data_IF_571800727010
#
_entry.id   IF_571800727010
#
_cell.length_a   1.000
_cell.length_b   1.000
_cell.length_c   1.000
_cell.angle_alpha   90.00
_cell.angle_beta   90.00
_cell.angle_gamma   90.00
#
_symmetry.space_group_name_H-M   'P 1'
#
loop_
_entity.id
_entity.type
_entity.pdbx_description
1 polymer ?
#
# COMPACT_ATOMS: atom_id res chain seq x y z
N UNK A 1 -7.46 3.55 -21.59
CA UNK A 1 -7.16 3.14 -19.62
C UNK A 1 -5.81 4.20 -18.89
N UNK A 2 -6.43 4.72 -17.83
CA UNK A 2 -5.23 5.48 -17.48
C UNK A 2 -3.71 5.47 -16.93
N UNK A 3 -3.91 4.63 -16.71
CA UNK A 3 -2.74 4.27 -16.91
C UNK A 3 -1.74 3.58 -17.81
N UNK A 4 -2.15 3.81 -19.25
CA UNK A 4 -1.54 3.51 -20.47
C UNK A 4 -1.61 4.90 -21.14
N UNK A 5 -2.46 5.55 -20.80
CA UNK A 5 -2.29 7.39 -21.05
C UNK A 5 -1.31 7.87 -20.18
N UNK A 6 -1.40 7.53 -18.83
CA UNK A 6 -0.42 7.93 -18.20
C UNK A 6 0.91 7.88 -18.45
N UNK A 7 1.40 6.25 -18.57
CA UNK A 7 2.46 6.07 -18.36
C UNK A 7 3.09 5.97 -19.56
N UNK A 8 2.77 6.71 -21.14
CA UNK A 8 3.48 7.24 -21.79
C UNK A 8 4.48 8.39 -21.49
N UNK A 9 4.64 8.93 -20.36
CA UNK A 9 5.06 10.02 -20.23
C UNK A 9 6.30 9.76 -19.31
N UNK A 10 6.57 8.57 -18.72
CA UNK A 10 7.57 8.11 -17.41
C UNK A 10 7.56 8.90 -15.99
N UNK A 11 5.83 8.79 -15.66
CA UNK A 11 6.08 9.88 -14.35
C UNK A 11 5.68 8.64 -13.21
N UNK A 12 5.95 9.65 -12.34
CA UNK A 12 5.54 9.12 -11.18
C UNK A 12 4.09 8.90 -10.69
N UNK A 13 3.94 7.42 -10.34
CA UNK A 13 2.03 7.25 -9.51
C UNK A 13 2.37 6.14 -8.39
N UNK A 14 1.58 6.70 -7.24
CA UNK A 14 1.07 6.09 -5.88
C UNK A 14 -0.07 4.92 -6.92
N UNK A 15 0.20 3.68 -6.39
CA UNK A 15 -1.41 3.22 -6.51
C UNK A 15 -1.61 2.52 -5.28
N UNK A 16 -2.89 2.66 -5.14
CA UNK A 16 -3.46 2.57 -3.78
C UNK A 16 -4.81 1.68 -4.10
N UNK A 17 -5.49 1.11 -3.21
CA UNK A 17 -6.10 -0.45 -3.09
C UNK A 17 -7.79 0.36 -2.98
N UNK A 18 -7.91 1.72 -2.72
CA UNK A 18 -8.90 2.55 -2.89
C UNK A 18 -10.08 2.15 -1.25
N UNK A 19 -10.60 3.05 -0.80
CA UNK A 19 -11.21 2.79 0.11
C UNK A 19 -13.13 3.06 0.10
N UNK A 20 -13.15 3.88 -0.11
CA UNK A 20 -14.57 4.48 -1.25
C UNK A 20 -15.07 3.37 -1.75
N UNK A 21 -16.29 2.91 -1.35
CA UNK A 21 -17.56 2.22 -2.17
C UNK A 21 -17.83 3.34 -2.91
N UNK A 22 -17.53 2.74 -4.47
CA UNK A 22 -18.00 3.71 -5.54
C UNK A 22 -19.39 2.50 -6.25
N UNK A 23 -20.20 3.59 -7.27
CA UNK A 23 -20.45 3.13 -8.52
C UNK A 23 -19.89 1.89 -9.08
N UNK A 24 -21.04 0.59 -9.32
CA UNK A 24 -20.23 -0.80 -9.70
C UNK A 24 -19.64 -0.41 -11.66
N UNK A 25 -20.37 0.69 -12.02
CA UNK A 25 -19.87 1.17 -13.45
C UNK A 25 -18.73 1.59 -13.46
N UNK A 26 -17.94 2.06 -12.44
CA UNK A 26 -16.96 2.69 -12.38
C UNK A 26 -15.76 2.73 -11.48
N UNK A 27 -16.06 1.57 -10.79
CA UNK A 27 -15.16 0.83 -9.47
C UNK A 27 -15.47 -1.14 -9.39
N UNK A 28 -14.31 -1.76 -9.71
CA UNK A 28 -14.60 -2.88 -9.23
C UNK A 28 -14.89 -3.27 -7.34
N UNK A 29 -16.26 -4.26 -7.31
CA UNK A 29 -16.64 -4.49 -5.91
C UNK A 29 -16.08 -5.73 -6.13
N UNK A 30 -15.86 -6.39 -4.72
CA UNK A 30 -15.11 -7.59 -4.37
C UNK A 30 -13.99 -7.61 -3.91
N UNK A 31 -13.51 -8.24 -3.15
CA UNK A 31 -12.02 -8.24 -2.88
C UNK A 31 -11.45 -8.73 -3.26
N UNK A 32 -11.41 -9.81 -3.97
CA UNK A 32 -10.49 -10.46 -4.85
C UNK A 32 -10.42 -9.50 -6.57
N UNK A 33 -11.42 -9.23 -7.26
CA UNK A 33 -11.02 -7.92 -8.36
C UNK A 33 -10.96 -7.24 -7.95
N UNK A 34 -10.78 -6.84 -6.36
CA UNK A 34 -10.03 -5.11 -6.10
C UNK A 34 -8.42 -6.03 -6.14
N UNK A 35 -8.10 -7.00 -5.58
CA UNK A 35 -6.77 -7.32 -5.56
C UNK A 35 -5.79 -7.56 -6.85
N UNK A 36 -6.80 -8.33 -7.93
CA UNK A 36 -6.23 -8.69 -9.10
C UNK A 36 -6.26 -7.42 -10.49
N UNK A 37 -7.04 -6.23 -9.93
CA UNK A 37 -6.79 -5.15 -10.29
C UNK A 37 -5.69 -4.57 -10.32
N UNK A 38 -5.28 -4.66 -9.05
CA UNK A 38 -4.89 -3.76 -8.19
C UNK A 38 -2.84 -4.15 -8.96
N UNK A 39 -2.82 -5.88 -8.66
CA UNK A 39 -1.55 -6.15 -8.89
C UNK A 39 -1.43 -6.28 -10.66
N UNK A 40 -3.00 -6.25 -11.73
CA UNK A 40 -2.71 -5.36 -13.34
C UNK A 40 -1.73 -4.26 -13.14
N UNK A 41 -2.32 -3.24 -12.52
CA UNK A 41 -2.14 -1.82 -12.70
C UNK A 41 -0.40 -1.49 -12.43
N UNK A 42 0.00 -2.17 -11.10
CA UNK A 42 0.95 -1.97 -10.69
C UNK A 42 1.71 -2.89 -11.37
N UNK A 43 2.08 -3.86 -12.02
CA UNK A 43 2.84 -4.59 -13.25
C UNK A 43 2.67 -3.65 -14.55
N UNK A 44 1.39 -3.24 -14.90
CA UNK A 44 1.81 -2.48 -16.08
C UNK A 44 1.97 -1.23 -16.25
N UNK A 45 2.54 -0.80 -15.22
CA UNK A 45 2.65 0.37 -14.69
C UNK A 45 4.35 0.56 -14.92
N UNK A 46 4.87 -0.54 -13.70
CA UNK A 46 6.00 -1.13 -13.95
C UNK A 46 6.88 -1.67 -15.83
N UNK A 47 6.27 -2.31 -16.35
CA UNK A 47 6.52 -2.60 -17.29
C UNK A 47 6.68 -1.35 -18.43
N UNK A 48 5.76 -0.66 -18.53
CA UNK A 48 5.96 0.70 -19.24
C UNK A 48 7.18 1.72 -18.57
N UNK A 49 7.74 1.53 -17.88
CA UNK A 49 8.92 2.01 -17.22
C UNK A 49 8.96 3.51 -16.31
N UNK A 50 7.32 4.02 -15.45
CA UNK A 50 6.99 4.17 -14.31
C UNK A 50 7.43 4.28 -13.42
N UNK A 51 7.72 5.06 -12.29
CA UNK A 51 7.78 4.89 -11.16
C UNK A 51 6.99 4.61 -10.11
N UNK A 52 6.89 3.51 -9.34
CA UNK A 52 5.76 2.82 -8.60
C UNK A 52 5.72 3.07 -7.49
N UNK A 53 4.84 3.75 -6.47
CA UNK A 53 4.84 3.75 -5.02
C UNK A 53 3.59 2.42 -4.80
N UNK A 54 4.37 1.38 -4.98
CA UNK A 54 2.82 0.55 -4.14
C UNK A 54 2.86 0.42 -2.81
N UNK A 55 1.23 1.48 -2.67
CA UNK A 55 0.91 1.62 -1.33
C UNK A 55 -0.31 0.27 -0.83
N UNK A 56 0.17 -0.47 0.17
CA UNK A 56 -0.95 -1.80 0.33
C UNK A 56 -0.29 -1.50 1.84
N UNK A 57 -1.11 -2.51 2.70
CA UNK A 57 -1.62 -3.18 4.18
C UNK A 57 -1.42 -4.92 3.71
N UNK A 58 -1.73 -4.80 2.77
CA UNK A 58 -2.09 -6.38 2.54
C UNK A 58 -1.41 -7.15 2.12
N UNK A 59 -0.79 -7.72 3.25
CA UNK A 59 0.87 -8.92 2.67
C UNK A 59 0.18 -9.74 1.73
N UNK A 60 -0.98 -9.97 0.97
CA UNK A 60 -1.25 -10.77 -0.10
C UNK A 60 -0.52 -10.08 -1.79
N UNK A 61 -0.59 -9.00 -1.48
CA UNK A 61 -0.61 -8.01 -3.00
C UNK A 61 1.06 -8.12 -2.67
N UNK A 62 1.64 -7.48 -1.14
CA UNK A 62 3.08 -7.26 -1.25
C UNK A 62 3.67 -8.19 -1.92
N UNK A 63 3.57 -9.94 -0.78
CA UNK A 63 4.36 -10.86 -1.62
C UNK A 63 3.53 -11.33 -3.14
N UNK A 64 3.01 -11.49 -3.96
CA UNK A 64 2.84 -11.41 -5.28
C UNK A 64 3.25 -10.24 -6.09
N UNK A 65 3.37 -8.93 -5.78
CA UNK A 65 4.22 -8.06 -6.37
C UNK A 65 5.39 -8.25 -6.17
N UNK A 66 5.88 -8.49 -5.25
CA UNK A 66 7.25 -8.78 -4.31
C UNK A 66 8.17 -10.08 -5.23
N UNK A 67 7.18 -10.85 -5.41
CA UNK A 67 7.90 -12.27 -6.42
C UNK A 67 7.66 -12.20 -7.82
N UNK A 68 6.52 -11.62 -8.50
CA UNK A 68 6.50 -10.74 -9.61
C UNK A 68 7.88 -9.98 -10.07
N UNK A 69 8.39 -9.19 -9.29
CA UNK A 69 9.24 -7.96 -9.31
C UNK A 69 10.69 -8.81 -9.54
N UNK A 70 11.00 -9.49 -8.77
CA UNK A 70 12.31 -10.46 -8.79
C UNK A 70 12.14 -11.06 -9.84
N UNK A 71 11.03 -12.33 -10.46
CA UNK A 71 10.87 -12.93 -11.31
C UNK A 71 11.41 -11.64 -13.08
N UNK A 72 10.46 -10.73 -12.82
CA UNK A 72 10.75 -9.71 -14.15
C UNK A 72 12.10 -9.01 -13.82
N UNK A 73 12.62 -8.75 -12.65
CA UNK A 73 14.31 -8.75 -12.93
C UNK A 73 14.06 -6.75 -13.25
N UNK A 74 13.05 -6.55 -11.98
CA UNK A 74 12.40 -4.81 -12.26
C UNK A 74 13.61 -4.27 -11.47
N UNK A 75 14.38 -3.53 -11.65
CA UNK A 75 15.29 -2.22 -10.92
C UNK A 75 14.48 -1.82 -9.47
N UNK A 76 15.16 -2.15 -8.64
CA UNK A 76 15.17 -1.10 -6.92
C UNK A 76 14.66 0.48 -7.42
N UNK A 77 15.38 0.94 -8.58
CA UNK A 77 14.95 2.15 -9.05
C UNK A 77 13.91 2.92 -9.28
N UNK A 78 12.93 1.71 -9.73
CA UNK A 78 11.26 1.88 -10.19
C UNK A 78 10.05 2.01 -9.03
N UNK A 79 10.65 1.39 -8.08
CA UNK A 79 9.24 1.47 -7.13
C UNK A 79 10.22 1.50 -5.44
N UNK A 80 9.14 1.60 -4.85
CA UNK A 80 9.39 1.62 -3.58
C UNK A 80 7.79 1.08 -3.04
N UNK A 81 8.17 0.34 -1.66
CA UNK A 81 6.76 0.10 -1.29
C UNK A 81 6.33 0.83 -0.28
N UNK A 82 4.92 1.41 0.03
CA UNK A 82 4.56 2.55 1.14
C UNK A 82 3.69 1.94 2.32
N UNK A 83 4.12 1.84 3.04
CA UNK A 83 3.21 1.88 4.27
C UNK A 83 2.47 2.93 5.32
N UNK A 84 1.77 2.31 5.97
CA UNK A 84 1.41 3.84 6.95
C UNK A 84 2.02 3.70 8.11
N UNK A 85 2.33 4.60 8.98
CA UNK A 85 2.76 4.15 10.49
C UNK A 85 1.82 3.98 11.60
N UNK A 86 2.26 2.68 12.17
CA UNK A 86 1.36 2.36 13.58
C UNK A 86 0.68 0.66 12.88
N UNK A 87 1.03 0.24 11.42
CA UNK A 87 0.05 -0.10 10.80
C UNK A 87 1.27 -1.99 11.50
N UNK A 88 0.75 -3.05 12.04
CA UNK A 88 1.51 -4.21 12.56
C UNK A 88 1.93 -4.85 11.23
N UNK A 89 3.21 -4.47 10.63
CA UNK A 89 3.51 -4.52 9.30
C UNK A 89 5.74 -5.10 9.29
N UNK A 90 5.67 -4.72 10.79
CA UNK A 90 7.09 -4.43 11.03
C UNK A 90 7.80 -6.07 10.65
N UNK A 91 7.91 -6.67 10.83
CA UNK A 91 8.45 -8.18 10.33
C UNK A 91 8.31 -8.11 8.70
N UNK A 92 7.64 -7.68 8.28
CA UNK A 92 7.49 -7.62 6.36
C UNK A 92 8.08 -6.42 5.95
N UNK A 93 8.34 -4.78 6.79
CA UNK A 93 8.74 -3.53 6.45
C UNK A 93 10.69 -3.86 6.41
N UNK A 94 11.19 -5.25 7.59
CA UNK A 94 12.50 -5.38 8.02
C UNK A 94 13.04 -6.29 6.76
N UNK A 95 12.20 -7.65 6.33
CA UNK A 95 12.46 -8.52 5.50
C UNK A 95 12.95 -7.81 4.28
N UNK A 96 11.56 -6.78 3.66
CA UNK A 96 11.80 -6.13 2.54
C UNK A 96 13.06 -4.85 2.00
N UNK A 97 13.17 -4.39 3.22
CA UNK A 97 14.34 -3.69 3.60
C UNK A 97 15.60 -4.29 3.43
N UNK A 98 16.07 -5.35 4.43
CA UNK A 98 16.93 -6.75 4.25
C UNK A 98 17.62 -7.38 3.02
N UNK A 99 16.47 -7.62 1.85
CA UNK A 99 16.21 -7.82 0.56
C UNK A 99 16.80 -6.63 -0.51
N UNK A 100 16.90 -5.74 0.08
CA UNK A 100 17.44 -4.47 -0.71
C UNK A 100 16.16 -3.37 -1.02
N UNK A 101 14.87 -3.74 -0.77
CA UNK A 101 13.46 -2.91 -1.42
C UNK A 101 13.94 -1.19 -0.79
N UNK A 102 12.94 -0.38 -1.61
CA UNK A 102 12.93 1.10 -0.77
C UNK A 102 11.63 0.41 -0.31
N UNK A 103 11.33 1.35 0.71
CA UNK A 103 10.11 0.98 1.81
C UNK A 103 9.88 3.03 2.34
N UNK A 104 9.09 3.28 2.04
CA UNK A 104 8.51 4.48 2.58
C UNK A 104 7.59 4.31 3.86
N UNK A 105 7.71 4.70 4.98
CA UNK A 105 6.59 4.70 5.78
C UNK A 105 6.22 5.95 5.94
N UNK A 106 4.58 6.09 5.70
CA UNK A 106 4.15 7.27 5.76
C UNK A 106 3.72 8.32 7.30
N UNK A 107 3.77 8.98 7.76
CA UNK A 107 3.61 9.42 8.93
C UNK A 107 2.36 10.89 9.06
N UNK A 108 0.87 10.54 8.92
CA UNK A 108 0.23 11.87 9.37
C UNK A 108 0.87 12.54 10.74
N UNK A 109 0.72 13.50 10.55
CA UNK A 109 0.86 14.31 12.10
C UNK A 109 0.32 15.67 11.13
N UNK A 110 0.31 16.49 11.81
CA UNK A 110 -0.73 18.26 12.42
C UNK A 110 -1.83 18.05 12.92
N UNK A 111 -2.45 19.68 13.03
CA UNK A 111 -3.68 19.79 14.03
C UNK A 111 -4.82 19.00 13.66
N UNK A 112 -5.52 18.24 12.57
CA UNK A 112 -6.17 17.37 12.45
C UNK A 112 -6.23 15.90 12.52
N UNK A 113 -4.86 15.58 13.02
CA UNK A 113 -4.48 14.48 12.59
C UNK A 113 -5.90 13.51 13.87
N UNK A 114 -6.51 13.70 14.54
CA UNK A 114 -7.43 12.99 15.18
C UNK A 114 -8.69 12.78 14.42
N UNK A 115 -9.13 13.64 13.48
CA UNK A 115 -10.05 13.37 12.22
C UNK A 115 -9.71 12.89 11.26
N UNK A 116 -8.17 12.60 10.85
CA UNK A 116 -7.85 12.02 9.80
C UNK A 116 -7.83 10.58 10.62
N UNK A 117 -7.43 9.88 11.78
CA UNK A 117 -7.11 8.85 12.41
C UNK A 117 -8.24 8.46 12.67
N UNK A 118 -9.76 9.04 12.98
CA UNK A 118 -11.07 8.07 13.15
C UNK A 118 -11.60 8.01 11.85
N UNK A 119 -11.35 8.76 11.04
CA UNK A 119 -11.71 8.28 9.21
C UNK A 119 -10.91 7.17 9.24
N UNK A 120 -9.96 6.51 9.51
CA UNK A 120 -9.12 5.20 9.26
C UNK A 120 -9.42 4.21 9.87
N UNK A 121 -9.77 4.82 11.36
CA UNK A 121 -10.47 3.67 11.94
C UNK A 121 -11.69 3.43 11.67
N UNK A 122 -12.67 4.03 10.73
CA UNK A 122 -14.07 3.73 10.63
C UNK A 122 -14.02 3.15 9.28
N UNK A 123 -13.00 3.70 8.38
CA UNK A 123 -12.49 2.47 7.18
C UNK A 123 -12.06 0.89 7.75
N UNK A 124 -11.17 1.19 8.49
CA UNK A 124 -10.92 0.16 8.67
C UNK A 124 -10.86 -0.49 10.40
N UNK A 125 -12.15 -1.43 10.72
CA UNK A 125 -11.71 -1.86 12.13
C UNK A 125 -10.90 -2.46 12.70
N UNK A 126 -10.17 -3.38 11.59
CA UNK A 126 -9.19 -4.59 12.08
C UNK A 126 -8.21 -3.24 12.81
N UNK A 127 -7.78 -2.08 12.29
CA UNK A 127 -7.01 -1.63 12.51
C UNK A 127 -7.05 -0.76 13.79
N UNK A 128 -8.12 -0.60 14.18
CA UNK A 128 -8.65 -0.38 15.94
C UNK A 128 -8.70 -1.48 16.83
N UNK A 129 -8.58 -2.47 16.66
CA UNK A 129 -8.00 -3.61 17.36
C UNK A 129 -6.80 -3.59 17.81
N UNK A 130 -5.66 -3.29 16.81
CA UNK A 130 -4.24 -3.05 16.68
C UNK A 130 -3.97 -1.94 17.49
N UNK A 131 -4.83 -0.70 17.23
CA UNK A 131 -3.80 0.77 17.99
C UNK A 131 -4.32 0.12 19.47
N UNK A 132 -5.67 -0.11 19.74
CA UNK A 132 -6.50 -0.48 21.30
C UNK A 132 -4.92 -1.49 21.92
N UNK A 133 -4.84 -2.68 21.29
CA UNK A 133 -3.40 -3.10 21.75
C UNK A 133 -2.15 -3.23 21.68
N UNK A 134 -2.01 -2.02 21.08
CA UNK A 134 -0.70 -1.30 21.20
C UNK A 134 -0.53 -0.19 22.30
N UNK A 135 -1.79 0.87 22.44
CA UNK A 135 -1.98 1.68 23.36
C UNK A 135 -1.99 0.93 25.26
N UNK A 136 -2.24 -0.26 25.20
CA UNK A 136 -2.63 -1.21 26.41
C UNK A 136 -1.50 -1.94 26.57
N UNK A 137 -0.46 -2.42 25.77
CA UNK A 137 0.74 -2.91 25.59
C UNK A 137 1.88 -1.98 26.31
N UNK A 138 1.65 -0.62 25.53
CA UNK A 138 2.58 0.44 26.36
C UNK A 138 2.32 0.90 27.86
N UNK A 139 1.58 0.44 28.34
CA UNK A 139 0.50 0.67 29.31
C UNK A 139 0.90 0.04 30.39
N UNK A 140 0.89 -1.11 30.05
CA UNK A 140 1.17 -2.20 31.29
C UNK A 140 2.55 -3.02 30.78
N UNK A 141 3.49 -2.46 30.30
CA UNK A 141 5.00 -2.63 30.01
C UNK A 141 5.87 -1.59 30.67
N UNK A 142 5.17 -0.42 31.80
CA UNK A 142 6.07 -0.04 32.78
C UNK A 142 5.86 -0.95 34.11
#
# INVERSE_FOLDING_TARGET
DDIDTLANEMFNVRICKGIYVENENIAYRGYQKIRDNYIALVQRALIKGSYVGIASHDEYLIDKLYIWIKENKISTSQYEFQILHGVPMEKKLQQLIKEGNKVRVYVPYGDNWYDYSIRRLKENPKMAGYIIKNIFSKIFSR
#
